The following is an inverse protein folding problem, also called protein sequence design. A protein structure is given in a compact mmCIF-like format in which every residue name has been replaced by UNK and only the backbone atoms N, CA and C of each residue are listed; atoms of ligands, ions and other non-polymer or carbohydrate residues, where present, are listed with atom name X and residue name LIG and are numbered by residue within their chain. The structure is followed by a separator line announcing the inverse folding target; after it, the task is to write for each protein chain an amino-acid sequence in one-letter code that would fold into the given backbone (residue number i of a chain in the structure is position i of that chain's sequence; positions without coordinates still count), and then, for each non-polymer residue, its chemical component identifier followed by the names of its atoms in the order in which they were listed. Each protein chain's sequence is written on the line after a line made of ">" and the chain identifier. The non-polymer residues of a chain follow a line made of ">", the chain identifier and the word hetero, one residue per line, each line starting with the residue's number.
data_IF_492199086095
#
_entry.id   IF_492199086095
#
_cell.length_a   1.000
_cell.length_b   1.000
_cell.length_c   1.000
_cell.angle_alpha   90.00
_cell.angle_beta   90.00
_cell.angle_gamma   90.00
#
_symmetry.space_group_name_H-M   'P 1'
#
loop_
_entity.id
_entity.type
_entity.pdbx_description
1 polymer ?
#
# COMPACT_ATOMS: atom_id res chain seq x y z
N UNK A 1 6.76 -7.73 -16.58
CA UNK A 1 7.65 -8.54 -16.18
C UNK A 1 6.95 -9.67 -15.47
N UNK A 2 6.18 -9.75 -15.02
CA UNK A 2 5.80 -11.32 -14.48
C UNK A 2 4.90 -12.08 -15.74
N UNK A 3 4.89 -11.82 -16.49
CA UNK A 3 4.09 -12.84 -17.69
C UNK A 3 5.62 -13.09 -18.27
N UNK A 4 6.69 -13.11 -18.04
CA UNK A 4 8.04 -13.37 -18.92
C UNK A 4 8.07 -14.32 -19.16
N UNK A 5 7.63 -15.83 -18.15
CA UNK A 5 7.97 -16.99 -18.37
C UNK A 5 6.95 -17.50 -18.82
N UNK A 6 5.81 -16.97 -19.62
CA UNK A 6 4.53 -17.56 -20.00
C UNK A 6 3.72 -18.83 -19.51
N UNK A 7 4.20 -19.30 -18.02
CA UNK A 7 3.57 -20.19 -17.45
C UNK A 7 1.99 -19.61 -17.21
N UNK A 8 1.26 -20.39 -16.68
CA UNK A 8 0.01 -20.23 -16.45
C UNK A 8 0.03 -20.04 -14.83
N UNK A 9 0.62 -20.15 -14.15
CA UNK A 9 0.60 -19.56 -12.78
C UNK A 9 1.25 -18.00 -13.03
N UNK A 10 2.08 -18.05 -14.17
CA UNK A 10 2.67 -16.82 -14.34
C UNK A 10 1.62 -15.63 -14.74
N UNK A 11 0.56 -16.16 -15.76
CA UNK A 11 -0.56 -15.30 -15.92
C UNK A 11 -1.63 -15.03 -14.95
N UNK A 12 -2.05 -15.96 -13.98
CA UNK A 12 -2.71 -15.80 -13.25
C UNK A 12 -2.46 -14.95 -12.10
N UNK A 13 -1.28 -14.48 -11.77
CA UNK A 13 -0.29 -13.54 -10.57
C UNK A 13 -0.60 -12.26 -11.43
N UNK A 14 -0.15 -12.20 -12.76
CA UNK A 14 0.00 -11.47 -13.25
C UNK A 14 -1.30 -10.39 -13.60
N UNK A 15 -2.35 -11.26 -13.83
CA UNK A 15 -3.73 -11.06 -13.69
C UNK A 15 -4.24 -10.35 -12.31
N UNK A 16 -3.92 -11.15 -11.35
CA UNK A 16 -3.90 -10.45 -9.90
C UNK A 16 -3.69 -8.90 -9.54
N UNK A 17 -2.08 -9.41 -9.48
CA UNK A 17 -1.11 -7.88 -9.99
C UNK A 17 -1.87 -6.73 -10.51
N UNK A 18 -2.12 -6.65 -11.80
CA UNK A 18 -2.72 -5.99 -12.52
C UNK A 18 -4.30 -5.45 -11.73
N UNK A 19 -4.90 -6.47 -11.45
CA UNK A 19 -6.28 -5.70 -10.68
C UNK A 19 -6.53 -4.80 -9.68
N UNK A 20 -5.43 -5.45 -8.96
CA UNK A 20 -4.99 -4.63 -7.51
C UNK A 20 -4.44 -3.44 -7.80
N UNK A 21 -3.57 -3.08 -8.41
CA UNK A 21 -3.18 -2.41 -9.07
C UNK A 21 -3.92 -1.41 -10.06
N UNK A 22 -4.60 -1.69 -10.59
CA UNK A 22 -6.13 -0.41 -11.00
C UNK A 22 -6.62 -0.18 -10.24
N UNK A 23 -6.84 -0.98 -9.75
CA UNK A 23 -8.50 -0.55 -8.33
C UNK A 23 -7.99 0.50 -7.33
N UNK A 24 -6.49 -0.25 -6.59
CA UNK A 24 -5.34 1.14 -6.02
C UNK A 24 -4.98 2.12 -6.67
N UNK A 25 -5.04 2.27 -7.97
CA UNK A 25 -4.83 3.53 -8.66
C UNK A 25 -5.91 4.31 -8.66
N UNK A 26 -6.86 3.68 -9.16
CA UNK A 26 -8.19 4.47 -9.26
C UNK A 26 -8.72 5.13 -7.78
N UNK A 27 -8.43 4.32 -6.45
CA UNK A 27 -8.44 5.05 -5.28
C UNK A 27 -7.50 6.16 -4.91
N UNK A 28 -6.24 5.76 -5.55
CA UNK A 28 -5.71 6.77 -5.12
C UNK A 28 -5.52 8.07 -6.21
N UNK A 29 -6.48 8.10 -7.69
CA UNK A 29 -6.40 9.35 -8.21
C UNK A 29 -7.72 9.93 -7.65
N UNK A 30 -8.60 9.38 -7.61
CA UNK A 30 -9.86 10.07 -6.32
C UNK A 30 -10.06 10.61 -5.17
N UNK A 31 -8.74 9.88 -4.18
CA UNK A 31 -8.60 10.98 -3.09
C UNK A 31 -7.74 12.09 -3.35
N UNK A 32 -6.50 12.25 -4.85
CA UNK A 32 -6.30 13.36 -5.08
C UNK A 32 -7.11 14.00 -5.46
N UNK A 33 -8.28 13.71 -6.28
CA UNK A 33 -9.07 14.21 -7.28
C UNK A 33 -10.32 15.28 -6.13
N UNK A 34 -10.48 15.22 -4.96
CA UNK A 34 -11.03 15.32 -3.91
C UNK A 34 -10.14 16.33 -2.73
N UNK A 35 -9.07 15.94 -3.09
CA UNK A 35 -8.01 17.40 -2.55
C UNK A 35 -8.34 18.13 -3.73
N UNK A 36 -7.93 18.07 -4.65
CA UNK A 36 -7.66 19.35 -5.58
C UNK A 36 -9.12 19.77 -6.42
N UNK A 37 -10.06 19.46 -6.06
CA UNK A 37 -11.24 20.14 -5.72
C UNK A 37 -11.98 20.93 -4.61
N UNK A 38 -11.38 20.39 -3.68
CA UNK A 38 -11.28 21.11 -2.17
C UNK A 38 -10.15 22.60 -2.14
N UNK A 39 -9.11 22.11 -2.63
CA UNK A 39 -7.82 23.11 -2.50
C UNK A 39 -7.46 23.73 -3.68
N UNK A 40 -8.07 23.61 -5.10
CA UNK A 40 -7.83 24.15 -6.30
C UNK A 40 -6.34 23.83 -6.87
N UNK A 41 -5.73 23.10 -5.63
CA UNK A 41 -4.39 22.87 -6.23
C UNK A 41 -4.01 21.29 -6.37
N UNK A 42 -2.33 20.90 -6.72
CA UNK A 42 -2.39 19.97 -6.72
C UNK A 42 -0.80 20.04 -6.19
N UNK A 43 -0.36 20.68 -5.76
CA UNK A 43 0.95 20.87 -5.36
C UNK A 43 1.04 20.22 -3.44
N UNK A 44 2.09 19.65 -3.06
CA UNK A 44 2.18 18.42 -1.71
C UNK A 44 1.79 19.81 -0.52
N UNK A 45 1.62 21.03 -1.10
CA UNK A 45 1.27 21.60 0.62
C UNK A 45 -0.40 21.51 0.18
N UNK A 46 -1.54 21.47 -0.55
CA UNK A 46 -2.75 20.84 -0.86
C UNK A 46 -3.19 20.09 0.15
N UNK A 47 -2.15 18.94 0.71
CA UNK A 47 -1.95 18.20 1.65
C UNK A 47 -2.71 18.49 3.18
N UNK A 48 -1.88 19.82 3.54
CA UNK A 48 -2.37 20.48 4.59
C UNK A 48 -3.37 21.32 4.60
N UNK A 49 -3.04 21.97 3.73
CA UNK A 49 -4.79 23.09 3.12
C UNK A 49 -5.88 22.28 3.01
N UNK A 50 -6.02 21.35 2.50
CA UNK A 50 -6.81 20.54 2.40
C UNK A 50 -7.81 20.11 3.78
N UNK A 51 -6.34 19.73 4.67
CA UNK A 51 -6.82 19.64 5.98
C UNK A 51 -7.30 20.42 7.04
N UNK A 52 -6.59 22.06 6.41
CA UNK A 52 -7.14 23.02 7.27
C UNK A 52 -8.39 23.56 7.04
N UNK A 53 -8.74 23.25 5.75
CA UNK A 53 -10.21 23.84 4.90
C UNK A 53 -11.00 22.94 5.40
N UNK A 54 -10.83 21.54 5.48
CA UNK A 54 -11.79 20.60 6.00
C UNK A 54 -12.20 20.36 7.27
N UNK A 55 -11.47 20.83 8.45
CA UNK A 55 -11.11 20.70 9.56
C UNK A 55 -11.53 19.76 10.64
N UNK A 56 -11.25 18.14 9.76
CA UNK A 56 -11.22 17.23 10.31
C UNK A 56 -12.86 16.53 9.92
N UNK A 57 -13.45 17.29 9.53
CA UNK A 57 -14.78 16.23 8.95
C UNK A 57 -14.81 15.64 8.40
N UNK A 58 -15.81 14.40 7.91
CA UNK A 58 -15.72 13.09 6.94
C UNK A 58 -15.24 12.96 5.61
N UNK A 59 -14.89 14.09 4.50
CA UNK A 59 -14.42 14.18 3.18
C UNK A 59 -12.44 14.01 3.62
N UNK A 60 -12.22 14.62 4.83
CA UNK A 60 -10.93 13.98 5.37
C UNK A 60 -10.30 12.85 4.93
N UNK A 61 -11.52 12.33 6.08
CA UNK A 61 -11.32 10.29 6.19
C UNK A 61 -11.60 10.00 5.46
N UNK A 62 -12.45 9.85 4.11
CA UNK A 62 -12.33 9.55 2.91
C UNK A 62 -11.12 9.67 1.61
N UNK A 63 -10.77 11.24 1.62
CA UNK A 63 -9.79 11.68 0.99
C UNK A 63 -8.58 10.58 1.63
N UNK A 64 -8.00 10.18 2.94
CA UNK A 64 -7.14 9.49 3.69
C UNK A 64 -7.52 8.13 3.14
N UNK A 65 -8.82 8.03 3.74
CA UNK A 65 -9.27 6.24 3.40
C UNK A 65 -8.62 5.50 1.61
N UNK A 66 -9.03 6.74 0.55
CA UNK A 66 -9.39 6.35 -0.87
C UNK A 66 -7.72 6.42 -0.92
N UNK A 67 -6.47 7.41 0.05
CA UNK A 67 -5.34 7.10 -0.53
C UNK A 67 -4.31 6.20 0.14
N UNK A 68 -5.00 5.70 1.19
CA UNK A 68 -4.66 4.39 1.93
C UNK A 68 -4.75 3.36 0.95
N UNK A 69 -6.18 3.09 1.19
CA UNK A 69 -5.96 2.20 -0.04
C UNK A 69 -5.31 2.09 -1.13
N UNK A 70 -5.08 3.13 -1.93
CA UNK A 70 -4.31 3.32 -3.24
C UNK A 70 -2.87 2.84 -3.50
N UNK A 71 -2.20 3.54 -2.16
CA UNK A 71 -1.04 3.21 -1.58
C UNK A 71 -0.71 1.97 -0.56
N UNK A 72 -1.49 1.55 0.08
CA UNK A 72 -1.72 0.27 0.41
C UNK A 72 -1.59 -0.91 -0.14
N UNK A 73 -2.28 -0.66 -1.38
CA UNK A 73 -2.11 -1.85 -2.55
C UNK A 73 -1.20 -1.81 -3.13
N UNK A 74 -0.46 -0.89 -3.28
CA UNK A 74 1.34 -0.67 -3.65
C UNK A 74 2.05 -1.16 -2.88
N UNK A 75 1.74 -0.89 -1.80
CA UNK A 75 2.63 -1.28 -0.43
C UNK A 75 2.18 -3.22 -0.06
N UNK A 76 1.07 -3.35 -0.49
CA UNK A 76 0.75 -5.02 -0.27
C UNK A 76 0.42 -5.30 0.81
N UNK A 77 -0.17 -4.24 1.46
CA UNK A 77 -0.76 -3.88 2.96
C UNK A 77 -2.38 -4.95 3.04
N UNK A 78 -2.76 -5.38 3.80
CA UNK A 78 -3.98 -6.13 3.96
C UNK A 78 -4.82 -5.07 3.86
N UNK A 79 -6.46 -5.75 2.97
CA UNK A 79 -6.40 -6.75 2.58
C UNK A 79 -5.64 -7.04 0.85
N UNK A 80 -5.05 -5.92 0.41
CA UNK A 80 -4.65 -5.88 -0.94
C UNK A 80 -3.13 -6.78 -1.32
N UNK A 81 -2.81 -7.34 -0.20
CA UNK A 81 -1.47 -8.15 -0.26
C UNK A 81 -1.35 -9.32 -1.01
N UNK A 82 -2.43 -9.92 -1.44
CA UNK A 82 -2.51 -10.93 -2.33
C UNK A 82 -1.43 -11.45 -3.69
N UNK A 83 -1.35 -9.76 -4.21
CA UNK A 83 -0.52 -9.53 -5.49
C UNK A 83 0.83 -10.01 -5.06
N UNK A 84 1.43 -9.43 -3.76
CA UNK A 84 3.19 -10.04 -3.33
C UNK A 84 3.68 -11.15 -3.23
N UNK A 85 2.74 -11.97 -2.46
CA UNK A 85 3.12 -13.18 -2.75
C UNK A 85 3.18 -14.46 -3.77
N UNK A 86 2.23 -13.78 -4.51
CA UNK A 86 1.77 -14.56 -6.08
C UNK A 86 3.07 -14.10 -7.28
N UNK A 87 3.29 -12.66 -6.84
CA UNK A 87 3.69 -12.24 -8.05
C UNK A 87 5.66 -12.61 -8.34
N UNK A 88 6.14 -12.82 -6.94
CA UNK A 88 7.30 -12.88 -6.80
C UNK A 88 8.32 -14.29 -7.00
N UNK A 89 6.98 -15.44 -7.01
CA UNK A 89 7.86 -16.81 -7.41
C UNK A 89 7.88 -16.83 -8.51
N UNK A 90 7.06 -16.59 -9.58
CA UNK A 90 6.74 -16.30 -11.03
C UNK A 90 7.81 -15.01 -11.76
N UNK A 91 8.29 -14.02 -10.95
CA UNK A 91 9.02 -12.91 -11.53
C UNK A 91 10.33 -13.35 -11.44
N UNK A 92 11.02 -13.11 -13.12
CA UNK A 92 12.68 -13.49 -12.82
C UNK A 92 13.14 -12.09 -11.84
N UNK A 93 14.64 -12.50 -11.34
CA UNK A 93 14.94 -11.93 -10.26
C UNK A 93 15.64 -10.65 -10.35
N UNK A 94 15.87 -10.05 -11.60
CA UNK A 94 15.77 -8.83 -11.29
C UNK A 94 14.47 -7.85 -11.30
N UNK A 95 13.10 -8.35 -11.74
CA UNK A 95 12.35 -7.65 -11.57
C UNK A 95 11.99 -8.21 -9.69
N UNK A 96 11.84 -9.37 -9.46
CA UNK A 96 11.80 -9.81 -8.15
C UNK A 96 12.27 -8.49 -7.19
N UNK A 97 13.56 -8.23 -7.40
CA UNK A 97 14.39 -7.23 -7.09
C UNK A 97 13.68 -5.69 -7.18
N UNK A 98 13.39 -5.52 -8.08
CA UNK A 98 12.76 -4.27 -8.35
C UNK A 98 11.12 -4.58 -7.43
N UNK A 99 10.33 -5.15 -7.34
CA UNK A 99 9.27 -5.19 -6.94
C UNK A 99 9.12 -4.89 -4.93
N UNK A 100 10.42 -5.52 -5.01
CA UNK A 100 10.72 -5.87 -3.29
C UNK A 100 11.15 -4.45 -2.68
N UNK A 101 11.96 -3.94 -3.51
CA UNK A 101 13.20 -3.14 -3.60
C UNK A 101 12.70 -1.18 -3.18
N UNK A 102 11.86 -1.27 -4.63
CA UNK A 102 11.34 0.05 -5.04
C UNK A 102 9.67 0.21 -4.83
N UNK A 103 9.36 -0.44 -5.51
CA UNK A 103 7.69 -0.57 -5.75
C UNK A 103 6.95 -0.43 -4.41
N UNK A 104 7.12 -1.03 -3.57
CA UNK A 104 6.25 -1.53 -2.01
C UNK A 104 7.15 -0.40 -1.27
N UNK A 105 8.43 -0.05 -1.60
CA UNK A 105 8.82 1.23 -0.63
C UNK A 105 8.08 2.60 -0.81
N UNK A 106 7.78 2.50 -2.50
CA UNK A 106 7.01 3.99 -2.51
C UNK A 106 5.66 4.23 -2.36
N UNK A 107 5.02 2.94 -1.54
CA UNK A 107 3.62 2.53 -1.20
C UNK A 107 3.71 2.99 -0.24
N UNK A 108 4.42 2.34 0.74
CA UNK A 108 5.12 2.78 2.15
C UNK A 108 5.30 4.17 2.12
N UNK A 109 6.00 5.13 1.46
CA UNK A 109 6.20 6.38 1.38
C UNK A 109 5.24 7.46 1.55
N UNK A 110 3.87 6.76 0.07
CA UNK A 110 2.89 7.34 0.34
C UNK A 110 2.10 7.17 1.39
N UNK A 111 1.58 6.42 2.03
CA UNK A 111 0.84 6.32 3.42
C UNK A 111 1.85 7.11 4.50
N UNK A 112 2.94 6.98 4.58
CA UNK A 112 3.92 8.27 5.58
C UNK A 112 3.17 9.24 4.60
N UNK A 113 3.86 9.99 3.89
CA UNK A 113 3.21 11.15 3.27
C UNK A 113 2.22 11.89 4.08
N UNK A 114 0.65 10.38 3.66
CA UNK A 114 -0.58 11.36 4.17
C UNK A 114 -0.81 11.66 5.62
N UNK A 115 -0.45 10.57 5.93
CA UNK A 115 -0.72 10.35 7.91
C UNK A 115 0.27 11.27 8.04
N UNK A 116 1.68 11.90 7.52
CA UNK A 116 1.93 12.84 8.61
C UNK A 116 1.62 14.60 8.02
N UNK A 117 1.38 14.33 7.05
CA UNK A 117 0.80 15.65 6.22
C UNK A 117 -0.70 15.95 6.74
N UNK A 118 -1.31 14.83 6.45
CA UNK A 118 -3.06 15.40 6.59
C UNK A 118 -3.60 14.87 8.29
N UNK A 119 -2.75 13.69 8.47
CA UNK A 119 -3.74 13.25 10.37
C UNK A 119 -2.57 13.06 11.47
N UNK A 120 -2.00 14.27 11.12
CA UNK A 120 -0.93 15.03 12.34
C UNK A 120 -1.38 14.52 13.36
N UNK A 121 -0.99 13.88 14.80
CA UNK A 121 -1.48 13.48 15.92
C UNK A 121 -3.02 13.20 16.18
N UNK A 122 -3.67 12.38 14.94
CA UNK A 122 -5.09 12.35 14.66
C UNK A 122 -5.51 11.02 15.51
N UNK A 123 -5.63 10.18 17.30
CA UNK A 123 -5.83 9.14 16.80
C UNK A 123 -6.99 8.38 16.13
N UNK A 124 -7.49 8.66 15.67
CA UNK A 124 -8.97 7.97 14.94
C UNK A 124 -8.50 7.25 13.69
N UNK A 125 -6.97 8.18 12.98
CA UNK A 125 -6.40 7.92 11.68
C UNK A 125 -5.22 6.21 12.23
N UNK A 126 -4.40 6.99 13.54
CA UNK A 126 -3.98 6.03 14.45
C UNK A 126 -4.45 4.55 14.17
N UNK A 127 -5.46 4.05 15.13
CA UNK A 127 -6.21 3.33 15.11
C UNK A 127 -6.67 2.72 13.46
N UNK A 128 -7.01 3.39 12.81
CA UNK A 128 -7.22 3.06 11.16
C UNK A 128 -6.57 2.44 10.49
N UNK A 129 -4.97 2.81 10.96
CA UNK A 129 -3.33 2.58 10.28
C UNK A 129 -2.81 1.09 11.30
N UNK A 130 -3.50 1.38 12.13
CA UNK A 130 -2.57 0.09 13.04
C UNK A 130 -4.21 -1.24 13.23
N UNK A 131 -4.82 -1.41 12.76
CA UNK A 131 -5.58 -2.80 12.79
C UNK A 131 -4.91 -3.11 11.35
N UNK A 132 -4.65 -2.98 9.77
CA UNK A 132 -4.35 -3.31 9.04
C UNK A 132 -2.66 -3.22 8.76
N UNK A 133 -2.20 -2.64 9.50
CA UNK A 133 -0.58 -2.97 9.80
C UNK A 133 -0.02 -4.04 10.75
N UNK A 134 -0.92 -4.12 11.74
CA UNK A 134 -1.03 -5.08 12.24
C UNK A 134 -1.04 -6.80 12.13
N UNK A 135 -2.15 -7.03 11.31
CA UNK A 135 -2.51 -7.76 10.84
C UNK A 135 -1.99 -8.05 9.40
N UNK A 136 -0.77 -7.47 8.28
CA UNK A 136 -0.30 -7.60 7.73
C UNK A 136 1.26 -8.17 8.53
N UNK A 137 1.84 -7.37 9.20
CA UNK A 137 2.58 -7.95 10.05
C UNK A 137 2.35 -9.50 10.32
N UNK A 138 1.73 -9.85 10.94
CA UNK A 138 1.34 -11.09 11.87
C UNK A 138 0.97 -11.83 10.65
N UNK A 139 0.17 -11.91 9.62
CA UNK A 139 -0.09 -12.85 8.32
C UNK A 139 1.21 -12.62 7.39
N UNK A 140 2.19 -11.78 7.26
CA UNK A 140 3.59 -11.77 6.59
C UNK A 140 4.43 -12.60 7.32
N UNK A 141 4.39 -12.65 8.57
CA UNK A 141 5.33 -13.56 9.27
C UNK A 141 5.29 -15.38 9.24
N UNK A 142 3.20 -15.47 9.45
CA UNK A 142 3.46 -16.61 9.60
C UNK A 142 3.23 -17.42 7.77
N UNK A 143 2.76 -16.58 6.96
CA UNK A 143 3.13 -17.01 5.40
C UNK A 143 4.50 -17.23 4.97
N UNK A 144 5.58 -16.43 5.91
CA UNK A 144 7.40 -16.25 5.34
C UNK A 144 7.23 -17.81 6.17
N UNK A 145 6.77 -18.27 7.33
CA UNK A 145 7.26 -19.68 8.22
C UNK A 145 6.84 -20.67 7.29
N UNK A 146 5.70 -20.58 6.71
CA UNK A 146 4.93 -21.46 5.90
C UNK A 146 5.30 -22.05 4.49
N UNK A 147 5.82 -20.70 4.09
CA UNK A 147 6.39 -20.84 2.57
C UNK A 147 7.73 -21.56 2.15
N UNK A 148 7.54 -22.74 1.21
CA UNK A 148 8.71 -23.67 0.76
C UNK A 148 9.91 -22.98 -0.25
N UNK A 149 9.12 -21.97 -1.42
CA UNK A 149 9.67 -20.78 -2.09
C UNK A 149 10.87 -19.97 -1.46
N UNK A 150 11.59 -19.92 -1.31
CA UNK A 150 12.98 -18.73 -1.22
C UNK A 150 12.15 -17.49 -1.62
N UNK A 151 12.15 -17.17 -2.73
CA UNK A 151 11.54 -16.19 -3.06
C UNK A 151 9.69 -15.72 -2.55
N UNK A 152 9.34 -16.84 -2.52
CA UNK A 152 7.89 -16.43 -1.77
C UNK A 152 8.43 -15.84 -0.48
N UNK A 153 9.46 -16.94 0.46
CA UNK A 153 9.64 -16.63 1.97
C UNK A 153 9.83 -14.93 2.27
N UNK A 154 10.76 -14.71 1.48
CA UNK A 154 11.39 -12.98 0.96
C UNK A 154 9.89 -12.41 1.10
N UNK A 155 9.37 -12.69 -0.50
CA UNK A 155 8.14 -11.10 -0.10
C UNK A 155 7.08 -11.11 1.01
N UNK A 156 6.90 -12.67 1.83
CA UNK A 156 6.17 -12.52 2.83
C UNK A 156 6.92 -12.04 4.26
N UNK A 157 8.31 -11.90 4.55
CA UNK A 157 9.15 -11.58 5.52
C UNK A 157 9.27 -9.97 4.72
N UNK A 158 9.34 -9.34 3.99
CA UNK A 158 8.95 -7.87 3.62
C UNK A 158 7.67 -7.59 3.95
N UNK A 159 6.34 -8.00 3.49
CA UNK A 159 5.40 -8.27 4.06
C UNK A 159 5.10 -7.64 5.55
N UNK A 160 5.68 -8.56 6.59
CA UNK A 160 5.78 -8.28 7.67
C UNK A 160 6.38 -7.21 7.88
N UNK A 161 7.58 -6.43 7.49
CA UNK A 161 8.33 -5.81 7.57
C UNK A 161 7.56 -4.43 7.35
N UNK A 162 6.62 -4.11 6.45
CA UNK A 162 5.93 -3.31 5.84
C UNK A 162 4.56 -3.12 6.82
N UNK A 163 4.25 -4.13 7.32
CA UNK A 163 3.32 -4.11 8.23
C UNK A 163 3.80 -3.78 9.92
N UNK A 164 4.89 -3.81 10.12
CA UNK A 164 5.60 -3.57 11.32
C UNK A 164 6.21 -2.25 10.96
N UNK A 165 6.36 -1.79 10.01
CA UNK A 165 6.64 0.13 10.14
C UNK A 165 4.81 0.75 10.05
N UNK A 166 3.92 0.58 9.43
CA UNK A 166 2.82 0.65 9.36
C UNK A 166 2.15 0.90 10.73
N UNK A 167 2.50 -0.19 11.63
CA UNK A 167 2.05 0.08 12.87
C UNK A 167 2.87 1.13 13.79
N UNK A 168 4.43 1.55 13.50
CA UNK A 168 5.43 2.12 14.04
C UNK A 168 4.71 3.39 13.30
N UNK A 169 3.76 3.98 12.29
CA UNK A 169 3.62 5.40 11.87
C UNK A 169 2.15 5.29 12.53
N UNK A 170 1.62 4.49 13.23
CA UNK A 170 0.30 4.41 13.72
C UNK A 170 0.34 5.52 15.16
N UNK A 171 1.15 5.41 15.51
CA UNK A 171 1.61 5.76 17.21
C UNK A 171 1.97 7.51 16.72
#
# INVERSE_FOLDING_TARGET
>A
MVIQEETAAAGRAARTYLAIAVIGGLCALFGIFMIAAGTGNLSMDSLEQFRKATGGTWPLYLAGALLLAGFGAKAGMYPLHVWLPNAHPVAPAPASALLSGILTKTGVFGILMVTVTMFRHDRVWGMVLLAPGAVTMVLGAILAVFSIDLKRTLACSSMSQIGFILTGCSM
#
